data_IF_720243919810
#
_entry.id   IF_720243919810
#
_cell.length_a   1.000
_cell.length_b   1.000
_cell.length_c   1.000
_cell.angle_alpha   90.00
_cell.angle_beta   90.00
_cell.angle_gamma   90.00
#
_symmetry.space_group_name_H-M   'P 1'
#
loop_
_entity.id
_entity.type
_entity.pdbx_description
1 polymer ?
#
# COMPACT_ATOMS: atom_id res chain seq x y z
N UNK A 1 -18.18 14.27 -32.54
CA UNK A 1 -17.15 14.73 -31.74
C UNK A 1 -15.74 13.84 -32.14
N UNK A 2 -14.99 14.40 -32.79
CA UNK A 2 -13.67 13.61 -32.85
C UNK A 2 -13.02 13.26 -32.12
N UNK A 3 -12.60 12.04 -31.63
CA UNK A 3 -11.92 11.50 -30.10
C UNK A 3 -10.13 12.15 -30.22
N UNK A 4 -9.95 12.84 -29.35
CA UNK A 4 -8.52 13.32 -29.18
C UNK A 4 -7.63 12.28 -28.81
N UNK A 5 -6.80 11.77 -29.24
CA UNK A 5 -5.72 10.54 -28.63
C UNK A 5 -4.64 11.19 -28.17
N UNK A 6 -4.53 10.83 -27.35
CA UNK A 6 -3.38 11.48 -26.03
C UNK A 6 -2.64 9.99 -26.22
N UNK A 7 -1.95 9.63 -26.96
CA UNK A 7 -1.16 8.39 -26.63
C UNK A 7 0.42 9.11 -26.31
N UNK A 8 -0.05 9.01 -25.00
CA UNK A 8 1.36 9.03 -23.96
C UNK A 8 2.06 8.10 -23.27
N UNK A 9 2.43 7.15 -23.76
CA UNK A 9 2.89 5.98 -23.70
C UNK A 9 2.92 5.95 -22.04
N UNK A 10 4.29 5.95 -21.72
CA UNK A 10 4.50 6.02 -20.13
C UNK A 10 4.82 6.82 -18.99
N UNK A 11 4.06 8.30 -19.94
CA UNK A 11 3.92 9.38 -19.20
C UNK A 11 2.46 10.14 -19.39
N UNK A 12 2.23 10.68 -18.16
CA UNK A 12 0.82 11.39 -18.17
C UNK A 12 0.76 12.59 -17.90
N UNK A 13 -0.33 13.66 -18.45
CA UNK A 13 -0.77 14.84 -17.55
C UNK A 13 -1.34 14.55 -16.27
N UNK A 14 -0.76 15.01 -15.47
CA UNK A 14 -1.63 14.66 -13.72
C UNK A 14 -1.49 16.34 -12.84
N UNK A 15 -2.59 16.43 -12.30
CA UNK A 15 -3.05 17.64 -11.52
C UNK A 15 -2.33 17.99 -10.17
N UNK A 16 -1.35 18.39 -9.62
CA UNK A 16 -1.35 18.44 -8.42
C UNK A 16 -2.44 18.55 -7.63
N UNK A 17 -2.57 18.19 -6.55
CA UNK A 17 -3.90 18.34 -5.76
C UNK A 17 -3.61 17.86 -3.89
N UNK A 18 -2.10 18.06 -3.75
CA UNK A 18 -1.47 16.91 -2.78
C UNK A 18 -1.10 18.47 -1.59
N UNK A 19 -1.66 19.91 -2.26
CA UNK A 19 -1.63 20.74 -1.72
C UNK A 19 -0.07 21.70 -1.26
N UNK A 20 0.48 20.65 -1.62
CA UNK A 20 2.28 21.22 -1.93
C UNK A 20 2.75 21.11 -2.71
N UNK A 21 3.92 22.14 -3.83
CA UNK A 21 4.37 22.21 -4.73
C UNK A 21 5.11 21.31 -4.82
N UNK A 22 5.38 20.42 -6.29
CA UNK A 22 6.01 19.52 -6.70
C UNK A 22 6.91 19.58 -7.35
N UNK A 23 8.22 18.88 -7.37
CA UNK A 23 9.53 19.42 -8.04
C UNK A 23 9.60 18.40 -9.55
N UNK A 24 10.41 18.34 -10.00
CA UNK A 24 10.39 17.39 -11.06
C UNK A 24 11.59 16.20 -10.41
N UNK A 25 11.40 14.95 -10.78
CA UNK A 25 11.96 13.94 -9.84
C UNK A 25 11.33 13.57 -8.74
N UNK A 26 10.40 14.32 -8.09
CA UNK A 26 9.42 13.53 -7.44
C UNK A 26 8.95 12.68 -7.33
N UNK A 27 9.02 11.68 -6.29
CA UNK A 27 7.65 10.65 -6.44
C UNK A 27 6.51 10.39 -5.70
N UNK A 28 5.18 10.80 -6.89
CA UNK A 28 4.27 11.21 -6.56
C UNK A 28 3.52 10.06 -7.04
N UNK A 29 1.83 9.78 -6.08
CA UNK A 29 1.12 8.85 -6.43
C UNK A 29 0.02 9.30 -6.88
N UNK A 30 0.01 9.01 -7.85
CA UNK A 30 -1.33 8.70 -8.52
C UNK A 30 -2.91 8.00 -8.18
N UNK A 31 -3.72 8.64 -7.52
CA UNK A 31 -5.10 8.00 -7.07
C UNK A 31 -5.11 6.57 -6.51
N UNK A 32 -5.38 5.83 -6.78
CA UNK A 32 -5.30 4.23 -6.24
C UNK A 32 -4.51 3.66 -6.89
N UNK A 33 -3.97 3.73 -8.53
CA UNK A 33 -3.55 2.95 -9.34
C UNK A 33 -2.07 2.68 -9.05
N UNK A 34 -1.15 3.65 -9.17
CA UNK A 34 0.45 3.54 -8.96
C UNK A 34 1.11 4.63 -7.99
N UNK A 35 2.43 4.91 -8.19
CA UNK A 35 3.52 5.75 -8.23
C UNK A 35 3.60 6.01 -9.36
N UNK A 36 4.68 7.38 -9.49
CA UNK A 36 5.01 8.39 -10.66
C UNK A 36 6.14 8.75 -9.82
N UNK A 37 7.23 9.48 -11.41
CA UNK A 37 8.16 10.38 -11.37
C UNK A 37 7.32 11.74 -11.74
N UNK A 38 7.66 12.83 -11.16
CA UNK A 38 7.22 13.96 -12.05
C UNK A 38 8.74 14.32 -12.64
N UNK A 39 8.13 14.83 -13.84
CA UNK A 39 9.60 15.29 -14.75
C UNK A 39 9.60 16.59 -14.99
N UNK A 40 8.60 17.27 -14.26
CA UNK A 40 8.64 18.74 -14.62
C UNK A 40 8.27 19.34 -12.89
N UNK A 41 8.73 20.66 -12.81
CA UNK A 41 7.93 21.25 -11.52
C UNK A 41 6.15 21.61 -11.92
N UNK A 42 5.75 21.35 -10.76
CA UNK A 42 4.45 20.70 -10.90
C UNK A 42 3.85 21.81 -9.82
N UNK A 43 3.40 23.24 -9.76
CA UNK A 43 3.00 24.19 -8.81
C UNK A 43 1.36 23.50 -8.67
N UNK A 44 1.17 23.85 -7.18
CA UNK A 44 -0.15 23.52 -6.20
C UNK A 44 -1.46 23.76 -7.59
N UNK A 45 -2.44 22.51 -7.59
CA UNK A 45 -3.60 22.71 -8.32
C UNK A 45 -2.72 23.23 -10.04
N UNK A 46 -1.73 22.87 -10.20
CA UNK A 46 -1.07 23.02 -11.31
C UNK A 46 -1.09 21.86 -12.35
N UNK A 47 -1.06 21.62 -13.38
CA UNK A 47 -0.88 20.33 -14.48
C UNK A 47 0.54 20.43 -14.90
N UNK A 48 1.00 19.10 -14.89
CA UNK A 48 2.75 18.70 -15.12
C UNK A 48 2.83 17.38 -15.63
N UNK A 49 3.45 16.32 -16.26
CA UNK A 49 3.80 15.44 -17.01
C UNK A 49 4.81 14.95 -15.75
N UNK A 50 4.15 13.18 -15.74
CA UNK A 50 4.45 12.50 -15.05
C UNK A 50 5.19 11.28 -15.50
N UNK A 51 5.80 10.45 -14.95
CA UNK A 51 6.20 9.44 -15.83
C UNK A 51 5.95 8.11 -15.16
N UNK A 52 4.95 6.81 -15.34
CA UNK A 52 4.73 6.35 -14.92
C UNK A 52 4.52 4.93 -15.48
N UNK A 53 5.85 4.53 -16.21
CA UNK A 53 6.57 3.74 -16.44
C UNK A 53 8.09 3.87 -16.65
N UNK A 54 8.99 2.91 -17.52
CA UNK A 54 10.32 3.52 -17.49
C UNK A 54 10.93 2.83 -16.58
N UNK A 55 12.27 3.08 -16.84
CA UNK A 55 13.16 3.26 -15.36
C UNK A 55 13.94 4.39 -15.16
N UNK A 56 13.77 4.78 -13.42
CA UNK A 56 14.13 5.48 -12.90
C UNK A 56 15.42 5.18 -11.82
N UNK A 57 16.36 6.39 -12.02
CA UNK A 57 17.49 5.91 -10.53
C UNK A 57 16.96 6.58 -9.45
N UNK A 58 17.04 6.37 -8.61
CA UNK A 58 16.31 6.75 -7.10
C UNK A 58 16.83 6.41 -5.63
N UNK A 59 17.06 7.29 -4.80
CA UNK A 59 17.48 7.14 -3.65
C UNK A 59 16.50 6.13 -3.04
N UNK A 60 17.77 5.00 -2.53
CA UNK A 60 17.60 3.93 -1.68
C UNK A 60 18.28 4.07 0.11
N UNK A 61 17.37 3.27 0.99
CA UNK A 61 17.86 3.31 2.27
C UNK A 61 19.42 2.70 2.00
N UNK A 62 20.09 3.30 2.77
CA UNK A 62 21.39 3.31 3.16
C UNK A 62 21.88 1.39 3.29
N UNK A 63 22.80 0.67 3.57
CA UNK A 63 23.38 -0.36 3.73
C UNK A 63 22.43 -1.53 3.51
N UNK A 64 21.47 -1.35 2.61
CA UNK A 64 21.15 -2.75 2.07
C UNK A 64 21.41 -2.95 0.38
N UNK A 65 21.30 -3.95 0.18
CA UNK A 65 21.68 -4.67 -1.30
C UNK A 65 20.37 -5.22 -1.92
N UNK A 66 19.85 -4.66 -2.93
CA UNK A 66 19.11 -4.64 -3.45
C UNK A 66 19.03 -5.51 -5.33
N UNK A 67 18.48 -6.70 -4.87
CA UNK A 67 18.76 -7.72 -6.41
C UNK A 67 18.24 -7.26 -7.32
N UNK A 68 18.28 -7.69 -8.58
CA UNK A 68 17.71 -7.30 -9.87
C UNK A 68 16.60 -8.50 -9.81
N UNK A 69 15.24 -7.20 -10.17
CA UNK A 69 14.28 -8.14 -10.07
C UNK A 69 13.35 -7.74 -9.07
N UNK A 70 13.78 -7.92 -7.65
CA UNK A 70 13.38 -7.63 -6.08
C UNK A 70 12.40 -6.18 -6.33
N UNK A 71 11.36 -6.97 -5.52
CA UNK A 71 9.99 -6.12 -5.49
C UNK A 71 10.96 -4.57 -4.26
N UNK A 72 10.16 -3.31 -4.75
CA UNK A 72 10.75 -1.97 -4.39
C UNK A 72 9.31 -1.23 -3.90
N UNK A 73 9.59 -0.74 -2.75
CA UNK A 73 8.40 0.33 -2.29
C UNK A 73 8.85 1.53 -1.90
N UNK A 74 8.09 2.56 -2.05
CA UNK A 74 8.46 4.39 -1.91
C UNK A 74 8.29 4.00 -0.56
N UNK A 75 9.20 4.46 0.53
CA UNK A 75 8.83 5.05 1.87
C UNK A 75 8.60 6.52 1.56
N UNK A 76 7.23 7.11 1.51
CA UNK A 76 7.42 8.35 1.46
C UNK A 76 7.16 9.44 2.62
N UNK A 77 8.00 8.67 3.78
CA UNK A 77 8.99 9.60 5.09
C UNK A 77 9.94 10.00 4.79
N UNK A 78 10.40 8.75 4.43
CA UNK A 78 12.32 8.90 4.25
C UNK A 78 12.56 9.17 2.86
N UNK A 79 11.63 9.61 1.84
CA UNK A 79 11.87 9.47 0.45
C UNK A 79 12.71 8.81 -0.63
N UNK A 80 12.54 8.00 0.46
CA UNK A 80 13.82 6.14 -0.26
C UNK A 80 12.97 5.20 -0.54
N UNK A 81 13.43 4.89 -2.13
CA UNK A 81 13.39 2.94 -2.18
C UNK A 81 14.18 2.02 -0.91
N UNK A 82 12.72 1.21 -0.55
CA UNK A 82 12.97 0.39 0.60
C UNK A 82 12.51 -0.95 0.31
N UNK A 83 13.18 -2.11 0.72
CA UNK A 83 12.16 -3.32 0.54
C UNK A 83 11.55 -3.85 1.81
N UNK A 84 11.07 -2.53 2.57
CA UNK A 84 10.13 -2.87 4.00
C UNK A 84 9.39 -2.60 3.44
N UNK A 85 7.95 -3.72 3.28
CA UNK A 85 6.99 -3.99 2.72
C UNK A 85 5.45 -2.93 3.22
N UNK A 86 5.29 -3.52 4.88
CA UNK A 86 4.34 -2.86 5.33
C UNK A 86 4.57 -1.04 5.32
N UNK A 87 3.56 -0.71 5.29
CA UNK A 87 3.24 0.86 5.26
C UNK A 87 4.33 2.02 4.50
N UNK A 88 4.52 0.78 3.37
CA UNK A 88 5.32 1.57 2.26
C UNK A 88 4.76 1.33 0.51
N UNK A 89 4.55 2.45 -0.30
CA UNK A 89 3.90 2.15 -1.40
C UNK A 89 4.86 1.47 -2.27
N UNK A 90 4.17 0.40 -3.33
CA UNK A 90 4.58 -0.73 -4.29
C UNK A 90 5.24 0.56 -5.13
N UNK A 91 6.06 0.26 -5.28
CA UNK A 91 6.68 0.92 -6.63
C UNK A 91 6.86 0.92 -8.07
N UNK A 92 7.47 -0.67 -7.77
CA UNK A 92 7.81 -1.35 -8.49
C UNK A 92 9.12 -2.65 -8.66
N UNK A 93 10.09 -3.12 -9.27
CA UNK A 93 10.85 -3.69 -9.31
C UNK A 93 12.53 -2.88 -9.79
N UNK A 94 13.85 -3.64 -8.64
CA UNK A 94 14.95 -3.43 -9.17
C UNK A 94 15.18 -3.40 -10.63
N UNK A 95 15.69 -2.68 -11.35
CA UNK A 95 15.90 -2.59 -12.66
C UNK A 95 17.17 -4.08 -13.19
N UNK A 96 18.38 -3.33 -12.02
CA UNK A 96 19.16 -3.74 -11.98
C UNK A 96 19.78 -4.08 -10.73
N UNK A 97 20.62 -4.79 -10.29
CA UNK A 97 21.27 -4.57 -8.74
C UNK A 97 21.64 -3.67 -8.48
N UNK A 98 21.47 -3.40 -6.90
CA UNK A 98 21.92 -2.08 -6.36
C UNK A 98 23.29 -3.03 -5.04
N UNK A 99 24.27 -3.16 -4.64
CA UNK A 99 25.22 -2.99 -3.43
C UNK A 99 24.53 -2.60 -2.27
N UNK A 100 25.04 -2.73 -1.05
CA UNK A 100 24.85 -1.99 0.35
C UNK A 100 25.82 -0.76 0.08
N UNK A 101 26.58 -0.57 -0.36
CA UNK A 101 27.08 0.93 -0.38
C UNK A 101 26.81 1.80 -1.49
N UNK A 102 26.03 1.20 -2.34
CA UNK A 102 25.68 2.00 -3.50
C UNK A 102 24.45 3.01 -2.84
N UNK A 103 23.91 4.23 -3.02
CA UNK A 103 23.08 4.96 -2.25
C UNK A 103 21.67 5.15 -3.42
N UNK A 104 21.69 4.48 -4.37
CA UNK A 104 21.03 4.59 -5.75
C UNK A 104 20.42 2.93 -5.94
N UNK A 105 19.28 2.88 -6.57
CA UNK A 105 18.45 1.91 -7.47
C UNK A 105 18.04 2.25 -8.46
N UNK A 106 18.33 1.52 -9.42
CA UNK A 106 17.57 1.86 -10.84
C UNK A 106 16.26 0.75 -10.64
N UNK A 107 14.74 1.60 -11.05
CA UNK A 107 13.56 0.82 -10.79
C UNK A 107 12.75 0.92 -11.97
N UNK A 108 12.52 -0.72 -12.17
CA UNK A 108 10.94 -0.28 -13.12
C UNK A 108 9.96 0.16 -12.70
N UNK A 109 9.37 1.58 -12.87
CA UNK A 109 7.89 1.20 -12.24
C UNK A 109 6.99 0.89 -12.90
N UNK A 110 5.82 0.43 -11.82
CA UNK A 110 4.94 -0.86 -12.12
C UNK A 110 3.55 -0.56 -11.48
N UNK A 111 2.67 -1.18 -11.99
CA UNK A 111 1.11 -0.50 -11.49
C UNK A 111 1.05 -1.30 -9.84
N UNK A 112 0.38 -0.73 -8.68
CA UNK A 112 -0.09 -1.27 -7.52
C UNK A 112 -0.54 -2.51 -7.46
N UNK A 113 -1.36 -3.12 -8.78
CA UNK A 113 -1.89 -4.13 -9.13
C UNK A 113 -0.83 -5.67 -9.40
N UNK A 114 0.15 -5.18 -9.71
CA UNK A 114 0.93 -5.83 -10.61
C UNK A 114 2.06 -5.84 -9.14
N UNK A 115 2.05 -5.58 -7.85
CA UNK A 115 2.84 -6.29 -6.76
C UNK A 115 2.59 -7.45 -6.22
N UNK A 116 1.52 -8.10 -6.48
CA UNK A 116 1.50 -9.29 -6.52
C UNK A 116 0.66 -9.46 -4.74
N UNK A 117 0.68 -10.81 -4.03
CA UNK A 117 0.14 -11.29 -2.57
C UNK A 117 1.13 -10.77 -1.63
N UNK A 118 0.34 -9.65 -0.64
CA UNK A 118 0.98 -9.30 0.65
C UNK A 118 0.73 -10.04 1.77
N UNK A 119 1.93 -10.62 2.00
CA UNK A 119 1.53 -10.94 3.80
C UNK A 119 2.65 -10.71 4.89
N UNK A 120 1.69 -10.46 6.14
CA UNK A 120 2.20 -9.83 6.79
C UNK A 120 1.86 -10.30 8.09
N UNK A 121 3.00 -10.66 9.10
CA UNK A 121 2.64 -11.10 10.64
C UNK A 121 2.99 -9.82 11.16
N UNK A 122 1.99 -10.25 12.33
CA UNK A 122 3.02 -9.00 13.53
C UNK A 122 2.20 -9.43 15.08
N UNK A 123 3.24 -9.17 15.58
CA UNK A 123 3.22 -9.89 17.28
C UNK A 123 2.41 -8.54 18.32
N UNK A 124 2.35 -7.70 17.53
CA UNK A 124 1.47 -6.39 18.28
C UNK A 124 0.43 -6.49 18.54
N UNK A 125 0.10 -6.06 19.80
CA UNK A 125 -1.32 -5.72 20.95
C UNK A 125 -2.04 -4.74 19.75
N UNK A 126 -1.16 -3.53 19.12
CA UNK A 126 -1.67 -2.33 18.38
C UNK A 126 -1.02 -2.26 16.88
N UNK A 127 -1.43 -3.49 16.38
CA UNK A 127 -1.20 -3.65 14.40
C UNK A 127 -2.18 -2.60 14.01
N UNK A 128 -1.01 -1.85 12.86
CA UNK A 128 -1.93 -1.28 11.89
C UNK A 128 -1.64 -1.24 9.88
N UNK A 129 -2.63 -1.35 9.55
CA UNK A 129 -2.52 -0.92 8.22
C UNK A 129 -2.88 0.10 8.23
N UNK A 130 -1.93 0.68 6.89
CA UNK A 130 -2.30 1.72 6.05
C UNK A 130 -2.54 1.97 5.06
N UNK A 131 -2.88 2.95 4.46
CA UNK A 131 -3.60 2.60 3.03
C UNK A 131 -2.75 2.04 2.15
N UNK A 132 -1.48 2.50 2.00
CA UNK A 132 -0.55 1.87 1.31
C UNK A 132 -0.22 0.18 1.56
N UNK A 133 -0.83 -0.64 2.47
CA UNK A 133 -1.19 -1.73 2.43
C UNK A 133 -2.30 -2.61 1.73
N UNK A 134 -3.05 -1.63 0.96
CA UNK A 134 -4.54 -2.64 0.39
C UNK A 134 -4.15 -2.16 -1.13
N UNK A 135 -3.44 -0.87 -1.32
CA UNK A 135 -3.34 -0.88 -3.04
C UNK A 135 -3.26 -1.82 -4.25
N UNK A 136 -2.66 -2.55 -3.77
CA UNK A 136 -2.56 -3.95 -4.27
C UNK A 136 -4.08 -4.80 -4.23
N UNK A 137 -4.48 -4.86 -3.54
CA UNK A 137 -6.26 -5.33 -4.12
C UNK A 137 -6.15 -6.41 -2.61
N UNK A 138 -5.69 -6.59 -2.36
CA UNK A 138 -5.64 -6.84 -0.29
C UNK A 138 -4.47 -7.52 0.42
N UNK A 139 -4.53 -8.15 1.39
CA UNK A 139 -3.26 -8.50 2.01
C UNK A 139 -3.81 -9.49 3.39
N UNK A 140 -2.71 -10.14 3.76
CA UNK A 140 -3.09 -11.31 4.73
C UNK A 140 -2.32 -10.79 5.63
N UNK A 141 -2.32 -11.05 6.94
CA UNK A 141 -2.45 -10.30 8.42
C UNK A 141 -2.19 -11.70 9.31
N UNK A 142 -1.33 -12.03 9.77
CA UNK A 142 -1.29 -13.29 10.47
C UNK A 142 -1.70 -12.35 12.05
N UNK A 143 -2.00 -12.84 13.09
CA UNK A 143 -1.87 -12.05 14.44
C UNK A 143 -1.41 -12.68 15.73
N UNK A 144 -0.32 -12.44 16.04
CA UNK A 144 0.46 -13.53 16.48
C UNK A 144 0.34 -13.56 18.37
N UNK A 145 -0.27 -12.26 18.80
CA UNK A 145 -0.52 -11.46 20.02
C UNK A 145 -1.00 -12.58 20.87
N UNK A 146 -0.08 -13.03 21.73
CA UNK A 146 -0.53 -13.79 23.52
C UNK A 146 -1.44 -13.02 24.44
N UNK A 147 -2.75 -12.30 23.82
CA UNK A 147 -3.30 -11.81 24.40
C UNK A 147 -4.42 -10.78 23.36
N UNK A 148 -5.03 -10.06 23.68
CA UNK A 148 -6.01 -9.10 22.98
C UNK A 148 -5.12 -8.06 21.94
N UNK A 149 -5.80 -7.78 20.87
CA UNK A 149 -4.99 -6.94 20.00
C UNK A 149 -6.12 -5.85 19.36
N UNK A 150 -5.73 -5.14 18.93
CA UNK A 150 -6.71 -3.91 17.92
C UNK A 150 -5.54 -3.83 16.55
N UNK A 151 -6.55 -4.26 15.28
CA UNK A 151 -5.87 -4.01 14.01
C UNK A 151 -6.71 -2.55 13.97
N UNK A 152 -5.67 -1.83 13.38
CA UNK A 152 -6.77 -0.58 13.14
C UNK A 152 -6.50 -0.55 11.46
N UNK A 153 -7.70 -0.08 11.08
CA UNK A 153 -7.66 -0.02 9.41
C UNK A 153 -7.60 1.44 8.71
N UNK A 154 -7.05 1.44 7.64
CA UNK A 154 -6.92 2.54 7.11
C UNK A 154 -8.85 2.97 6.30
N UNK A 155 -9.27 4.44 6.36
CA UNK A 155 -10.56 5.16 5.30
C UNK A 155 -10.69 3.72 4.30
N UNK A 156 -11.98 3.05 4.26
CA UNK A 156 -12.56 2.73 2.88
C UNK A 156 -12.32 3.07 1.66
N UNK A 157 -12.72 4.46 1.77
CA UNK A 157 -12.67 5.55 0.76
C UNK A 157 -11.03 5.54 0.10
N UNK A 158 -10.38 5.72 1.00
CA UNK A 158 -9.02 6.08 0.23
C UNK A 158 -8.17 4.78 0.11
N UNK A 159 -8.93 3.32 -0.13
CA UNK A 159 -8.68 2.10 -0.88
C UNK A 159 -9.67 1.44 -1.92
N UNK A 160 -8.62 1.25 -2.82
CA UNK A 160 -9.60 -0.04 -3.77
C UNK A 160 -10.70 -0.74 -3.48
N UNK A 161 -12.17 -0.37 -3.48
CA UNK A 161 -13.28 -1.07 -3.65
C UNK A 161 -13.22 -2.21 -4.07
N UNK A 162 -13.05 -3.69 -3.10
CA UNK A 162 -12.99 -4.97 -3.57
C UNK A 162 -11.36 -5.44 -2.86
N UNK A 163 -10.84 -4.46 -2.40
CA UNK A 163 -9.98 -4.60 -1.96
C UNK A 163 -10.50 -6.21 -0.92
N UNK A 164 -9.13 -6.87 0.13
CA UNK A 164 -9.58 -7.80 0.97
C UNK A 164 -8.40 -7.75 1.71
N UNK A 165 -8.97 -8.04 2.72
CA UNK A 165 -8.56 -8.32 4.21
C UNK A 165 -7.99 -9.68 4.66
N UNK A 166 -7.23 -10.72 4.66
CA UNK A 166 -7.25 -11.60 5.39
C UNK A 166 -6.72 -11.55 7.17
N UNK A 167 -7.50 -11.58 7.87
CA UNK A 167 -6.95 -11.86 9.31
C UNK A 167 -6.96 -13.62 9.44
N UNK A 168 -5.99 -13.82 10.47
CA UNK A 168 -5.56 -15.10 11.01
C UNK A 168 -4.80 -14.81 12.67
N UNK A 169 -6.07 -15.29 13.49
CA UNK A 169 -5.53 -15.39 14.80
C UNK A 169 -4.28 -16.39 14.88
N UNK A 170 -3.15 -16.61 15.43
CA UNK A 170 -2.40 -17.62 15.99
C UNK A 170 -2.04 -17.35 17.43
N UNK A 171 -2.35 -16.50 18.05
CA UNK A 171 -2.20 -16.40 19.30
C UNK A 171 -2.90 -17.12 20.40
N UNK A 172 -3.06 -17.57 21.41
CA UNK A 172 -3.69 -18.82 22.29
C UNK A 172 -4.61 -18.22 23.33
N UNK A 173 -4.96 -16.45 22.96
CA UNK A 173 -5.57 -16.01 24.43
C UNK A 173 -5.96 -14.33 23.70
N UNK A 174 -7.03 -14.13 24.17
CA UNK A 174 -7.79 -12.53 23.93
C UNK A 174 -8.39 -12.81 22.45
N UNK A 175 -9.10 -11.75 22.58
CA UNK A 175 -9.33 -11.17 20.93
C UNK A 175 -9.09 -10.43 20.43
N UNK A 176 -8.70 -11.01 18.69
CA UNK A 176 -8.68 -9.90 18.26
C UNK A 176 -9.96 -8.67 17.75
N UNK A 177 -9.53 -7.51 18.04
CA UNK A 177 -10.58 -6.47 17.56
C UNK A 177 -10.59 -5.84 16.25
N UNK A 178 -11.26 -6.10 15.39
CA UNK A 178 -11.08 -5.36 13.98
C UNK A 178 -11.29 -4.16 14.32
N UNK A 179 -10.73 -2.80 13.96
CA UNK A 179 -11.25 -1.33 13.94
C UNK A 179 -11.12 -0.81 12.67
N UNK A 180 -12.16 -1.09 11.91
CA UNK A 180 -12.08 0.45 10.83
C UNK A 180 -12.02 1.81 10.96
N UNK A 181 -11.73 2.74 10.01
CA UNK A 181 -11.81 4.25 10.34
C UNK A 181 -12.45 5.20 10.90
N UNK A 182 -12.30 5.52 12.01
CA UNK A 182 -13.19 6.59 12.11
C UNK A 182 -14.67 6.29 12.44
N UNK A 183 -15.43 6.86 11.95
CA UNK A 183 -17.34 6.07 12.31
C UNK A 183 -17.51 5.64 10.97
N UNK A 184 -16.87 4.58 9.79
CA UNK A 184 -16.74 3.47 9.04
C UNK A 184 -17.19 2.11 9.52
N UNK A 185 -17.89 1.11 9.56
CA UNK A 185 -18.51 0.11 9.91
C UNK A 185 -17.63 -1.23 9.36
N UNK A 186 -17.75 -2.06 10.30
CA UNK A 186 -17.38 -3.53 10.18
C UNK A 186 -18.54 -4.60 10.49
N UNK A 187 -18.68 -5.21 9.27
CA UNK A 187 -19.81 -5.88 9.44
C UNK A 187 -20.94 -5.02 10.23
N UNK A 188 -21.58 -4.19 9.87
CA UNK A 188 -22.51 -3.15 10.57
C UNK A 188 -22.16 -2.50 11.99
N UNK A 189 -21.22 -3.54 12.53
CA UNK A 189 -20.80 -2.44 14.07
C UNK A 189 -19.62 -1.72 13.92
N UNK A 190 -19.17 -0.63 15.07
CA UNK A 190 -17.94 0.06 14.98
C UNK A 190 -16.93 -0.58 14.58
N UNK A 191 -17.18 -2.31 15.54
CA UNK A 191 -15.36 -2.64 15.48
C UNK A 191 -15.98 -4.58 15.77
N UNK A 192 -14.60 -5.16 15.32
CA UNK A 192 -15.43 -6.53 15.65
C UNK A 192 -14.43 -7.44 16.13
N UNK A 193 -15.02 -8.32 17.09
CA UNK A 193 -14.19 -8.75 18.18
C UNK A 193 -13.89 -10.20 18.47
N UNK A 194 -14.99 -11.21 17.10
CA UNK A 194 -15.17 -11.93 17.53
C UNK A 194 -13.85 -13.45 17.10
N UNK A 195 -12.76 -13.06 17.07
CA UNK A 195 -11.59 -13.71 16.48
C UNK A 195 -10.75 -13.66 17.81
N UNK A 196 -11.36 -14.92 18.16
CA UNK A 196 -11.03 -15.01 19.79
C UNK A 196 -10.43 -16.33 20.21
N UNK A 197 -10.43 -17.17 19.49
CA UNK A 197 -9.56 -18.77 19.13
C UNK A 197 -8.42 -18.85 18.57
N UNK A 198 -7.78 -19.64 18.72
CA UNK A 198 -6.61 -20.07 18.11
C UNK A 198 -6.99 -20.47 16.39
N UNK A 199 -6.52 -20.10 15.68
CA UNK A 199 -6.56 -20.23 14.08
C UNK A 199 -7.76 -19.88 13.62
N UNK A 200 -8.45 -19.24 14.05
CA UNK A 200 -9.40 -18.13 13.92
C UNK A 200 -9.31 -17.36 12.55
N UNK A 201 -10.22 -17.48 11.23
CA UNK A 201 -9.75 -16.77 10.22
C UNK A 201 -10.89 -16.28 9.65
N UNK A 202 -10.85 -14.99 9.20
CA UNK A 202 -11.71 -14.09 8.49
C UNK A 202 -10.91 -13.36 7.68
N UNK A 203 -11.95 -13.74 6.44
CA UNK A 203 -11.75 -12.61 4.87
C UNK A 203 -12.75 -11.44 4.67
N UNK A 204 -12.26 -10.17 4.85
CA UNK A 204 -12.97 -9.22 5.03
C UNK A 204 -13.27 -8.20 3.07
N UNK A 205 -13.68 -7.98 3.21
CA UNK A 205 -13.63 -6.96 2.10
C UNK A 205 -14.60 -5.26 1.85
N UNK A 206 -13.85 -4.79 1.43
CA UNK A 206 -14.06 -3.44 1.30
C UNK A 206 -15.11 -3.22 0.26
N UNK A 207 -16.38 -2.80 0.51
CA UNK A 207 -17.51 -2.27 -0.25
C UNK A 207 -17.13 -0.46 -1.11
N UNK A 208 -16.19 -0.13 -0.05
CA UNK A 208 -16.08 1.62 -0.47
C UNK A 208 -17.26 2.03 0.70
N UNK A 209 -17.94 1.59 1.48
CA UNK A 209 -18.90 2.31 2.57
C UNK A 209 -18.79 1.90 3.70
N UNK A 210 -18.27 0.35 4.00
CA UNK A 210 -17.97 -0.44 5.21
C UNK A 210 -16.98 -1.48 5.06
N UNK A 211 -16.32 -2.42 5.55
CA UNK A 211 -15.82 -3.53 5.15
C UNK A 211 -17.07 -4.43 5.88
N UNK A 212 -16.95 -5.98 5.01
CA UNK A 212 -18.25 -6.72 4.90
C UNK A 212 -17.21 -8.59 5.57
N UNK A 213 -17.95 -8.57 6.29
CA UNK A 213 -17.57 -10.40 6.30
C UNK A 213 -17.64 -11.19 5.07
N UNK A 214 -16.73 -11.89 4.57
CA UNK A 214 -16.97 -13.07 3.45
C UNK A 214 -16.88 -14.11 4.05
N UNK A 215 -16.04 -15.11 3.76
CA UNK A 215 -15.76 -16.74 4.05
C UNK A 215 -15.10 -16.77 5.64
N UNK A 216 -15.42 -17.07 6.46
CA UNK A 216 -14.42 -17.47 7.79
C UNK A 216 -14.67 -18.71 8.48
N UNK A 217 -13.83 -18.88 9.35
CA UNK A 217 -13.64 -19.92 10.10
C UNK A 217 -13.37 -19.37 11.32
N UNK A 218 -14.98 -19.33 12.31
CA UNK A 218 -14.69 -18.30 13.71
C UNK A 218 -15.05 -19.95 14.01
N UNK A 219 -14.35 -20.12 15.98
CA UNK A 219 -14.62 -20.94 16.56
C UNK A 219 -16.23 -20.80 17.30
#
# INVERSE_FOLDING_TARGET
MKTKVHNIGDSRAWVNDTGVAVSSGDVVRIGQERMAIATVDIAISGTGIVDHGGVHRLAKVASTAIAQGARVYWDATEEEVTTTILGNYYLGRAFRAAGADDTTVDVRLEAFSQEGPRYVTSGSATPALGIADFLGGGVAITLSVAGAATLTLPSVADIPVGATLLTKKTGSAGAITIDPAGSETINGGSTHATQDAQNDLAMWVNTGAAWILGPSVIA
#
